data_IF_709087951283
#
_entry.id   IF_709087951283
#
_cell.length_a   1.000
_cell.length_b   1.000
_cell.length_c   1.000
_cell.angle_alpha   90.00
_cell.angle_beta   90.00
_cell.angle_gamma   90.00
#
_symmetry.space_group_name_H-M   'P 1'
#
loop_
_entity.id
_entity.type
_entity.pdbx_description
1 polymer ?
#
# COMPACT_ATOMS: atom_id res chain seq x y z
N UNK A 1 -13.30 30.03 31.88
CA UNK A 1 -12.30 29.06 31.51
C UNK A 1 -12.65 27.97 31.65
N UNK A 2 -13.34 27.58 30.61
CA UNK A 2 -12.99 26.06 30.37
C UNK A 2 -11.97 25.10 29.88
N UNK A 3 -12.01 24.38 31.01
CA UNK A 3 -10.30 23.43 30.59
C UNK A 3 -10.58 22.45 30.36
N UNK A 4 -10.85 22.20 28.49
CA UNK A 4 -10.77 20.96 27.51
C UNK A 4 -10.02 20.10 27.96
N UNK A 5 -9.55 18.58 28.86
CA UNK A 5 -9.51 17.44 29.03
C UNK A 5 -9.36 17.12 27.74
N UNK A 6 -8.35 16.85 26.97
CA UNK A 6 -7.96 15.95 26.17
C UNK A 6 -7.96 14.72 26.54
N UNK A 7 -9.28 13.54 25.86
CA UNK A 7 -9.04 12.75 26.03
C UNK A 7 -7.96 11.67 25.21
N UNK A 8 -6.56 11.85 26.15
CA UNK A 8 -5.87 10.76 25.78
C UNK A 8 -6.53 9.17 25.38
N UNK A 9 -7.26 8.31 24.10
CA UNK A 9 -7.56 7.51 24.21
C UNK A 9 -6.34 6.39 23.90
N UNK A 10 -6.15 5.66 25.26
CA UNK A 10 -5.07 4.45 25.48
C UNK A 10 -5.82 3.80 24.57
N UNK A 11 -4.53 3.44 23.74
CA UNK A 11 -5.21 2.11 22.92
C UNK A 11 -4.14 0.96 23.61
N UNK A 12 -4.30 0.34 24.95
CA UNK A 12 -3.85 -0.99 25.56
C UNK A 12 -4.58 -2.23 24.80
N UNK A 13 -3.28 -3.31 23.87
CA UNK A 13 -3.22 -4.30 24.11
C UNK A 13 -3.66 -4.80 22.85
N UNK A 14 -2.47 -4.87 21.60
CA UNK A 14 -1.78 -6.25 20.90
C UNK A 14 -0.92 -6.89 20.96
N UNK A 15 -1.45 -8.01 21.64
CA UNK A 15 -0.41 -8.86 21.19
C UNK A 15 -1.50 -10.35 20.89
N UNK A 16 -1.04 -10.68 19.72
CA UNK A 16 -1.13 -12.31 19.19
C UNK A 16 0.63 -12.82 18.91
N UNK A 17 1.24 -13.92 19.43
CA UNK A 17 2.24 -14.53 19.04
C UNK A 17 1.79 -15.67 18.52
N UNK A 18 2.15 -15.86 16.84
CA UNK A 18 2.19 -16.83 16.22
C UNK A 18 4.06 -17.18 15.36
N UNK A 19 4.47 -18.78 15.79
CA UNK A 19 5.85 -19.10 16.05
C UNK A 19 6.26 -19.52 14.76
N UNK A 20 5.83 -19.21 13.89
CA UNK A 20 6.21 -19.01 12.12
C UNK A 20 6.56 -18.39 11.62
N UNK A 21 7.96 -18.25 10.76
CA UNK A 21 8.50 -17.09 9.98
C UNK A 21 7.66 -16.89 8.90
N UNK A 22 6.41 -16.51 8.96
CA UNK A 22 5.58 -15.77 8.06
C UNK A 22 5.00 -14.46 8.19
N UNK A 23 6.01 -13.82 7.14
CA UNK A 23 5.69 -12.10 6.92
C UNK A 23 4.44 -11.87 7.33
N UNK A 24 3.90 -11.00 8.49
CA UNK A 24 2.86 -10.65 8.91
C UNK A 24 2.88 -9.05 9.11
N UNK A 25 1.15 -8.65 8.68
CA UNK A 25 1.34 -7.29 8.49
C UNK A 25 1.15 -6.86 9.95
N UNK A 26 2.09 -5.89 10.44
CA UNK A 26 1.89 -4.96 11.90
C UNK A 26 1.40 -4.20 11.80
N UNK A 27 -0.29 -4.00 11.94
CA UNK A 27 -0.54 -2.63 12.25
C UNK A 27 -0.29 -1.93 13.44
N UNK A 28 -0.31 -2.70 14.32
CA UNK A 28 0.77 -2.12 16.04
C UNK A 28 1.55 -1.41 15.59
N UNK A 29 2.69 -1.32 14.23
CA UNK A 29 3.92 -0.73 14.65
C UNK A 29 3.48 0.95 13.82
N UNK A 30 2.42 0.72 12.89
CA UNK A 30 1.84 2.10 12.29
C UNK A 30 1.68 3.41 13.27
N UNK A 31 1.76 4.89 12.21
CA UNK A 31 1.90 5.80 13.40
C UNK A 31 0.28 6.27 13.48
N UNK A 32 0.22 7.02 14.72
CA UNK A 32 -1.33 7.38 14.70
C UNK A 32 -1.98 8.15 13.59
N UNK A 33 -1.28 8.83 12.99
CA UNK A 33 -2.20 9.59 11.74
C UNK A 33 -2.79 8.29 11.15
N UNK A 34 -1.65 7.36 10.81
CA UNK A 34 -2.05 5.98 9.74
C UNK A 34 -3.21 5.16 10.10
N UNK A 35 -3.02 5.12 11.86
CA UNK A 35 -4.12 4.34 12.68
C UNK A 35 -5.42 5.08 12.23
N UNK A 36 -5.86 6.33 12.17
CA UNK A 36 -6.42 7.30 11.76
C UNK A 36 -7.11 7.29 10.93
N UNK A 37 -6.36 7.75 9.95
CA UNK A 37 -6.90 7.05 8.45
C UNK A 37 -7.31 5.57 8.07
N UNK A 38 -6.97 4.72 8.86
CA UNK A 38 -7.72 3.25 8.58
C UNK A 38 -8.72 3.77 9.26
N UNK A 39 -9.03 4.02 10.31
CA UNK A 39 -10.14 3.93 11.32
C UNK A 39 -11.41 4.70 10.18
N UNK A 40 -11.22 5.76 9.76
CA UNK A 40 -11.90 6.66 8.80
C UNK A 40 -12.23 6.12 7.94
N UNK A 41 -11.59 5.19 7.22
CA UNK A 41 -11.90 4.36 5.96
C UNK A 41 -12.82 3.54 6.28
N UNK A 42 -13.32 2.96 7.69
CA UNK A 42 -14.32 1.82 7.88
C UNK A 42 -13.20 0.88 7.85
N UNK A 43 -11.70 0.35 8.10
CA UNK A 43 -10.82 -0.13 8.70
C UNK A 43 -11.29 -0.64 10.22
N UNK A 44 -11.01 -1.96 10.32
CA UNK A 44 -10.59 -2.41 11.86
C UNK A 44 -10.18 -3.97 12.06
N UNK A 45 -9.70 -3.92 13.28
CA UNK A 45 -8.36 -5.04 13.20
C UNK A 45 -9.11 -6.53 13.24
N UNK A 46 -10.44 -6.54 13.20
CA UNK A 46 -10.77 -8.12 13.34
C UNK A 46 -11.32 -8.19 11.71
N UNK A 47 -11.37 -7.01 10.54
CA UNK A 47 -11.96 -6.98 9.63
C UNK A 47 -10.91 -8.04 8.40
N UNK A 48 -11.32 -8.96 7.81
CA UNK A 48 -11.41 -10.45 7.43
C UNK A 48 -11.92 -10.26 6.22
N UNK A 49 -12.14 -9.72 5.10
CA UNK A 49 -13.06 -9.96 4.03
C UNK A 49 -12.35 -11.04 2.52
N UNK A 50 -13.07 -11.89 1.89
CA UNK A 50 -12.58 -12.74 0.73
C UNK A 50 -11.72 -12.03 -0.22
N UNK A 51 -10.89 -12.53 -0.15
CA UNK A 51 -9.67 -12.12 -1.14
C UNK A 51 -9.86 -12.84 -1.97
N UNK A 52 -10.72 -13.71 -2.42
CA UNK A 52 -10.86 -14.76 -3.77
C UNK A 52 -11.43 -14.27 -4.50
N UNK A 53 -12.41 -13.00 -4.26
CA UNK A 53 -12.99 -12.11 -5.34
C UNK A 53 -12.09 -11.14 -6.14
N UNK A 54 -11.14 -11.10 -5.43
CA UNK A 54 -10.23 -10.11 -6.99
C UNK A 54 -8.78 -11.49 -7.18
N UNK A 55 -8.55 -12.45 -6.19
CA UNK A 55 -7.40 -13.25 -7.12
C UNK A 55 -7.49 -14.18 -7.61
N UNK A 56 -8.68 -14.95 -7.77
CA UNK A 56 -8.96 -15.63 -9.18
C UNK A 56 -9.25 -14.75 -10.01
N UNK A 57 -10.00 -13.59 -10.41
CA UNK A 57 -9.68 -13.18 -11.78
C UNK A 57 -8.21 -12.61 -12.23
N UNK A 58 -7.60 -12.50 -11.89
CA UNK A 58 -5.82 -12.12 -11.86
C UNK A 58 -5.68 -12.98 -11.55
N UNK A 59 -5.46 -14.15 -11.20
CA UNK A 59 -4.66 -15.81 -11.46
C UNK A 59 -5.04 -15.88 -12.86
N UNK A 60 -6.44 -15.73 -13.63
CA UNK A 60 -6.87 -15.94 -14.57
C UNK A 60 -5.83 -15.35 -16.13
N UNK A 61 -5.58 -14.53 -15.53
CA UNK A 61 -4.71 -13.52 -16.29
C UNK A 61 -3.19 -13.57 -16.16
N UNK A 62 -2.68 -14.34 -15.38
CA UNK A 62 -1.00 -14.68 -15.17
C UNK A 62 -0.95 -14.65 -14.26
N UNK A 63 -1.57 -13.39 -13.07
CA UNK A 63 -0.78 -13.39 -11.81
C UNK A 63 -0.61 -14.62 -11.06
N UNK A 64 0.46 -14.05 -10.40
CA UNK A 64 0.69 -15.57 -9.30
C UNK A 64 0.56 -14.63 -7.88
N UNK A 65 -0.46 -14.69 -7.30
CA UNK A 65 -0.89 -14.81 -5.72
C UNK A 65 0.25 -15.23 -4.85
N UNK A 66 0.43 -14.45 -3.71
CA UNK A 66 1.57 -14.68 -2.44
C UNK A 66 0.93 -14.82 -1.53
N UNK A 67 1.19 -15.11 -0.01
CA UNK A 67 0.49 -15.06 1.15
C UNK A 67 0.36 -13.83 1.84
N UNK A 68 1.01 -13.07 1.28
CA UNK A 68 1.21 -11.20 2.22
C UNK A 68 0.51 -10.73 1.14
N UNK A 69 0.23 -10.57 0.06
CA UNK A 69 -1.14 -10.26 -1.05
C UNK A 69 -2.46 -10.29 -0.59
N UNK A 70 -2.66 -12.30 -0.03
CA UNK A 70 -3.69 -12.48 0.67
C UNK A 70 -4.40 -11.64 1.64
N UNK A 71 -3.21 -11.49 2.72
CA UNK A 71 -3.19 -11.10 3.87
C UNK A 71 -3.53 -9.21 4.16
N UNK A 72 -3.17 -8.48 3.11
CA UNK A 72 -3.13 -7.19 2.65
C UNK A 72 -4.50 -7.50 2.43
N UNK A 73 -4.83 -7.69 1.36
CA UNK A 73 -6.04 -7.99 0.57
C UNK A 73 -7.38 -8.14 1.28
N UNK A 74 -7.11 -9.31 2.27
CA UNK A 74 -8.60 -9.61 3.13
C UNK A 74 -8.39 -8.60 4.21
N UNK A 75 -7.08 -7.77 4.60
CA UNK A 75 -7.67 -7.01 5.73
C UNK A 75 -8.14 -5.18 4.98
N UNK A 76 -7.46 -4.88 3.96
CA UNK A 76 -7.88 -3.30 3.53
C UNK A 76 -8.29 -3.22 2.34
N UNK A 77 -8.77 -4.82 1.40
CA UNK A 77 -9.54 -5.01 -0.01
C UNK A 77 -10.64 -4.15 0.16
N UNK A 78 -10.90 -3.49 -0.88
CA UNK A 78 -12.48 -2.35 -0.92
C UNK A 78 -12.25 -1.12 -0.07
N UNK A 79 -11.12 -0.81 0.67
CA UNK A 79 -11.32 0.53 1.49
C UNK A 79 -10.40 1.14 0.41
N UNK A 80 -10.32 2.92 0.97
CA UNK A 80 -9.44 3.55 0.17
C UNK A 80 -9.26 4.81 1.47
N UNK A 81 -8.04 4.89 1.98
CA UNK A 81 -7.28 5.46 2.75
C UNK A 81 -6.75 6.85 2.01
N UNK A 82 -7.66 7.95 2.96
CA UNK A 82 -7.42 9.29 2.49
C UNK A 82 -5.82 9.78 3.07
N UNK A 83 -5.07 10.55 2.30
CA UNK A 83 -3.85 10.82 2.61
C UNK A 83 -4.12 12.15 3.79
N UNK A 84 -3.49 12.13 5.48
CA UNK A 84 -3.59 13.41 5.97
C UNK A 84 -2.69 14.50 6.10
N UNK A 85 -1.93 14.37 4.80
CA UNK A 85 -0.84 15.45 4.45
C UNK A 85 -1.43 15.66 2.69
N UNK A 86 -2.12 16.35 2.66
CA UNK A 86 -2.36 16.59 0.80
C UNK A 86 -1.27 17.73 0.60
N UNK A 87 -0.76 18.31 1.57
CA UNK A 87 0.74 19.16 1.09
C UNK A 87 1.46 19.14 2.01
N UNK A 88 2.13 17.65 2.32
CA UNK A 88 3.16 17.25 2.78
C UNK A 88 4.58 17.75 2.28
N UNK A 89 5.32 18.00 3.70
CA UNK A 89 6.93 18.25 3.62
C UNK A 89 7.46 17.81 2.75
N UNK A 90 7.40 16.42 2.19
CA UNK A 90 8.29 16.26 1.02
C UNK A 90 7.51 16.14 -0.56
N UNK A 91 6.48 15.89 -0.60
CA UNK A 91 5.65 15.55 -1.84
C UNK A 91 3.63 16.48 -1.67
N UNK A 92 3.47 16.75 -2.57
CA UNK A 92 2.02 16.70 -2.99
C UNK A 92 1.52 15.29 -2.72
N UNK A 93 0.45 15.21 -2.03
CA UNK A 93 -0.33 14.08 -2.35
C UNK A 93 -1.51 13.79 -1.71
N UNK A 94 -2.37 14.62 -2.26
CA UNK A 94 -3.64 14.61 -2.50
C UNK A 94 -4.58 13.35 -2.60
N UNK A 95 -4.18 12.28 -3.15
CA UNK A 95 -4.60 10.86 -3.59
C UNK A 95 -5.18 10.18 -2.57
N UNK A 96 -6.23 9.82 -2.61
CA UNK A 96 -6.29 7.77 -1.82
C UNK A 96 -5.21 6.94 -2.05
N UNK A 97 -4.73 6.35 -1.20
CA UNK A 97 -4.78 5.06 -1.56
C UNK A 97 -5.64 3.90 -1.44
N UNK A 98 -6.11 3.72 -2.99
CA UNK A 98 -7.40 2.92 -3.13
C UNK A 98 -6.78 1.46 -3.10
N UNK A 99 -7.04 0.56 -2.14
CA UNK A 99 -6.85 -0.90 -2.41
C UNK A 99 -8.26 -1.69 -3.21
N UNK A 100 -8.03 -1.49 -4.86
CA UNK A 100 -8.90 -2.24 -5.67
C UNK A 100 -7.61 -2.76 -6.93
N UNK A 101 -7.38 -4.54 -6.13
CA UNK A 101 -6.57 -4.57 -7.28
C UNK A 101 -6.88 -5.13 -8.51
N UNK A 102 -8.09 -5.22 -8.49
CA UNK A 102 -9.05 -5.16 -10.03
C UNK A 102 -8.39 -3.83 -11.13
N UNK A 103 -8.68 -2.65 -10.35
CA UNK A 103 -8.73 -1.65 -11.03
C UNK A 103 -7.11 -1.18 -11.38
N UNK A 104 -6.25 -1.74 -10.26
CA UNK A 104 -4.94 -1.68 -10.47
C UNK A 104 -4.35 -2.54 -11.49
N UNK A 105 -4.68 -4.05 -11.80
CA UNK A 105 -4.12 -5.49 -12.38
C UNK A 105 -5.14 -5.47 -13.71
N UNK A 106 -5.96 -5.43 -13.79
CA UNK A 106 -6.90 -6.04 -14.65
C UNK A 106 -6.67 -5.46 -16.57
N UNK A 107 -6.31 -6.45 -17.30
CA UNK A 107 -5.31 -6.18 -18.18
C UNK A 107 -4.19 -5.73 -18.43
N UNK A 108 -3.71 -5.46 -17.05
CA UNK A 108 -2.08 -4.73 -16.83
C UNK A 108 -1.21 -5.78 -16.87
N UNK A 109 -1.46 -7.17 -16.93
CA UNK A 109 -0.40 -8.04 -16.68
C UNK A 109 1.33 -8.00 -17.44
N UNK A 110 1.06 -6.88 -18.67
CA UNK A 110 2.24 -6.26 -19.29
C UNK A 110 3.10 -5.33 -18.20
N UNK A 111 2.58 -4.64 -17.67
CA UNK A 111 3.30 -3.32 -16.43
C UNK A 111 4.19 -4.75 -15.21
N UNK A 112 2.88 -5.54 -15.07
CA UNK A 112 3.78 -6.23 -13.94
C UNK A 112 4.90 -7.11 -14.10
N UNK A 113 4.79 -7.71 -15.32
CA UNK A 113 6.01 -8.18 -16.28
C UNK A 113 7.09 -7.47 -15.95
N UNK A 114 6.80 -6.29 -16.50
CA UNK A 114 7.92 -5.20 -16.28
C UNK A 114 8.20 -4.64 -15.25
N UNK A 115 7.42 -4.52 -14.06
CA UNK A 115 8.23 -4.85 -13.32
C UNK A 115 8.81 -5.74 -12.46
N UNK A 116 8.32 -7.05 -12.62
CA UNK A 116 9.30 -7.92 -12.58
C UNK A 116 10.71 -8.31 -12.99
N UNK A 117 10.65 -7.89 -14.15
CA UNK A 117 11.74 -7.99 -15.16
C UNK A 117 12.95 -6.59 -14.62
N UNK A 118 11.97 -5.84 -14.11
CA UNK A 118 13.24 -4.46 -13.96
C UNK A 118 13.68 -4.66 -12.45
N UNK A 119 13.06 -4.73 -11.49
CA UNK A 119 13.17 -4.96 -9.90
C UNK A 119 13.24 -6.00 -9.22
N UNK A 120 13.12 -7.50 -9.90
CA UNK A 120 13.24 -9.06 -10.02
C UNK A 120 12.22 -8.53 -8.59
N UNK A 121 11.69 -10.27 -8.60
CA UNK A 121 10.33 -10.86 -7.33
C UNK A 121 9.59 -11.21 -7.91
N UNK A 122 8.44 -11.01 -7.33
CA UNK A 122 7.00 -11.99 -7.84
C UNK A 122 5.96 -10.53 -7.02
N UNK A 123 5.25 -9.83 -7.81
CA UNK A 123 4.63 -8.90 -7.57
C UNK A 123 2.92 -9.03 -7.81
N UNK A 124 2.62 -8.96 -6.88
CA UNK A 124 0.52 -8.66 -7.28
C UNK A 124 0.69 -7.89 -7.05
N UNK A 125 -0.78 -7.23 -8.11
CA UNK A 125 -1.44 -5.76 -7.62
C UNK A 125 -2.66 -5.87 -6.52
N UNK A 126 -2.32 -4.71 -5.65
CA UNK A 126 -3.02 -4.27 -4.38
C UNK A 126 -3.92 -3.12 -4.47
N UNK A 127 -3.88 -2.51 -5.35
CA UNK A 127 -4.36 -0.88 -5.19
C UNK A 127 -3.38 0.23 -6.53
N UNK A 128 -4.46 1.12 -6.18
CA UNK A 128 -3.73 2.23 -6.91
C UNK A 128 -3.48 3.52 -6.21
N UNK A 129 -2.33 3.89 -6.40
CA UNK A 129 -2.24 5.47 -6.14
C UNK A 129 -1.30 6.44 -6.26
N UNK A 130 -1.28 7.78 -6.50
CA UNK A 130 -0.49 8.47 -6.90
C UNK A 130 -0.74 8.26 -8.66
N UNK A 131 -2.04 9.56 -9.21
CA UNK A 131 -2.64 9.17 -10.63
C UNK A 131 -2.82 8.38 -10.95
N UNK A 132 -3.17 7.34 -10.48
CA UNK A 132 -3.63 5.84 -10.58
C UNK A 132 -2.96 4.75 -11.06
N UNK A 133 -1.71 5.02 -10.50
CA UNK A 133 -0.53 3.87 -10.70
C UNK A 133 -0.87 2.85 -9.83
N UNK A 134 -0.42 1.92 -11.06
CA UNK A 134 -0.83 0.30 -10.07
C UNK A 134 0.02 0.10 -9.12
N UNK A 135 -0.32 -0.59 -8.06
CA UNK A 135 0.67 -0.29 -7.02
C UNK A 135 0.49 -2.06 -6.73
N UNK A 136 1.83 -2.41 -6.43
CA UNK A 136 2.21 -4.00 -6.60
C UNK A 136 3.01 -3.79 -5.28
N UNK A 137 2.70 -5.64 -4.57
CA UNK A 137 3.19 -5.93 -3.25
C UNK A 137 3.85 -7.13 -3.95
N UNK A 138 5.32 -6.95 -3.30
CA UNK A 138 6.17 -8.28 -3.82
C UNK A 138 6.10 -9.02 -2.40
N UNK A 139 6.33 -10.26 -2.68
CA UNK A 139 6.34 -11.19 -1.96
C UNK A 139 7.61 -11.40 -0.85
N UNK A 140 8.26 -10.57 -0.20
CA UNK A 140 9.09 -10.11 0.40
C UNK A 140 8.90 -9.04 0.98
N UNK A 141 7.76 -8.05 0.96
CA UNK A 141 7.57 -6.93 1.49
C UNK A 141 7.28 -5.68 0.93
N UNK A 142 8.26 -5.99 -0.16
CA UNK A 142 8.19 -4.41 -0.82
C UNK A 142 7.17 -3.97 -1.48
N UNK A 143 6.66 -2.78 -1.53
CA UNK A 143 5.61 -2.03 -2.24
C UNK A 143 5.89 -0.83 -3.54
N UNK A 144 5.77 -1.05 -4.46
CA UNK A 144 5.67 -0.10 -5.31
C UNK A 144 5.02 0.16 -5.89
N UNK A 145 4.83 2.05 -6.42
CA UNK A 145 3.75 1.98 -7.69
C UNK A 145 4.08 2.54 -9.08
N UNK A 146 3.59 1.51 -10.16
CA UNK A 146 3.75 1.90 -11.63
C UNK A 146 2.50 2.78 -12.39
N UNK A 147 3.16 3.27 -13.13
CA UNK A 147 2.65 3.88 -13.90
C UNK A 147 3.29 4.86 -14.53
N UNK A 148 2.80 5.46 -16.07
CA UNK A 148 3.42 6.45 -16.86
C UNK A 148 4.63 6.37 -17.14
N UNK A 149 5.04 5.59 -17.48
CA UNK A 149 6.95 5.30 -17.44
C UNK A 149 7.81 5.26 -16.10
N UNK A 150 7.14 5.40 -15.04
CA UNK A 150 8.14 5.72 -13.79
C UNK A 150 7.77 4.14 -12.69
N UNK A 151 8.34 3.74 -11.99
CA UNK A 151 8.31 2.92 -10.91
C UNK A 151 8.85 3.22 -9.66
N UNK A 152 7.99 3.83 -8.89
CA UNK A 152 7.98 4.17 -7.42
C UNK A 152 8.30 3.82 -6.10
N UNK A 153 9.17 4.03 -5.29
CA UNK A 153 9.37 2.78 -3.87
C UNK A 153 8.13 3.34 -2.93
N UNK A 154 7.54 2.72 -2.68
CA UNK A 154 6.45 3.04 -1.37
C UNK A 154 6.81 2.55 0.04
N UNK A 155 7.47 1.20 0.02
CA UNK A 155 8.15 1.10 0.96
C UNK A 155 9.07 -0.12 1.04
N UNK A 156 10.00 -0.88 1.86
CA UNK A 156 10.59 -1.61 2.26
C UNK A 156 9.90 -2.87 3.29
N UNK A 157 8.75 -2.25 3.31
CA UNK A 157 8.12 -3.18 3.87
C UNK A 157 6.24 -2.31 3.28
N UNK A 158 5.01 -3.70 3.94
CA UNK A 158 3.67 -3.21 3.38
C UNK A 158 3.19 -1.71 4.43
N UNK A 159 3.86 -1.99 5.57
CA UNK A 159 3.66 -1.00 6.96
C UNK A 159 4.08 0.42 6.52
N UNK A 160 5.37 0.55 5.83
CA UNK A 160 6.12 1.80 4.90
C UNK A 160 5.49 2.36 4.25
N UNK A 161 4.84 1.50 3.08
CA UNK A 161 3.77 2.28 1.90
C UNK A 161 2.32 2.77 2.38
N UNK A 162 2.29 2.24 4.05
CA UNK A 162 1.30 2.99 4.34
C UNK A 162 1.01 4.35 4.85
N UNK A 163 2.48 4.29 5.62
CA UNK A 163 3.21 5.65 6.07
C UNK A 163 3.72 6.75 4.97
N UNK A 164 3.76 6.44 3.72
CA UNK A 164 4.61 7.08 2.95
C UNK A 164 2.72 7.24 2.13
N UNK A 165 2.27 6.86 1.90
CA UNK A 165 0.52 6.84 1.22
C UNK A 165 -0.36 8.04 2.14
N UNK A 166 -0.28 7.82 3.43
CA UNK A 166 -0.96 8.63 4.16
C UNK A 166 -0.36 10.15 4.47
N UNK A 167 0.87 10.00 4.77
CA UNK A 167 1.53 10.88 5.64
C UNK A 167 2.52 11.67 4.89
N UNK A 168 3.10 11.30 3.54
CA UNK A 168 4.01 11.36 2.89
C UNK A 168 5.39 11.72 3.64
N UNK A 169 5.80 10.98 4.56
CA UNK A 169 6.16 11.13 5.83
C UNK A 169 7.91 11.18 5.27
N UNK A 170 8.72 10.53 4.18
CA UNK A 170 10.00 10.95 3.56
C UNK A 170 9.50 11.49 1.84
N UNK A 171 10.35 11.74 1.10
CA UNK A 171 10.60 11.95 -0.06
C UNK A 171 10.02 10.11 -0.90
N UNK A 172 9.83 11.09 -1.99
CA UNK A 172 8.78 9.45 -2.91
C UNK A 172 10.38 9.22 -4.13
N UNK A 173 11.07 7.86 -4.09
CA UNK A 173 12.02 7.67 -4.55
C UNK A 173 11.39 6.83 -6.00
N UNK A 174 12.27 7.69 -6.95
CA UNK A 174 12.17 6.94 -7.85
C UNK A 174 12.97 6.02 -8.14
N UNK A 175 12.77 4.81 -8.66
CA UNK A 175 13.34 3.44 -8.66
C UNK A 175 13.85 3.18 -10.43
N UNK A 176 13.11 3.36 -10.50
CA UNK A 176 12.99 3.11 -12.50
C UNK A 176 12.43 4.38 -13.22
N UNK A 177 12.75 4.93 -14.41
CA UNK A 177 12.13 5.48 -15.50
C UNK A 177 12.83 4.91 -17.00
N UNK A 178 11.43 4.64 -17.61
CA UNK A 178 11.55 4.68 -18.29
C UNK A 178 12.51 5.23 -19.82
N UNK A 179 13.35 4.80 -20.75
CA UNK A 179 14.63 5.31 -21.57
C UNK A 179 13.79 6.37 -22.76
N UNK A 180 14.38 7.94 -21.97
CA UNK A 180 13.94 9.11 -22.44
C UNK A 180 12.90 10.09 -21.50
N UNK A 181 12.44 9.16 -20.58
CA UNK A 181 11.36 9.70 -19.26
C UNK A 181 12.62 10.04 -18.51
N UNK A 182 12.72 11.32 -17.85
CA UNK A 182 13.26 11.97 -16.69
C UNK A 182 12.71 11.06 -15.82
N UNK A 183 13.42 11.05 -14.74
CA UNK A 183 13.13 10.68 -12.90
C UNK A 183 12.44 11.49 -12.44
N UNK A 184 11.19 11.12 -11.66
CA UNK A 184 10.32 12.07 -11.18
C UNK A 184 9.43 11.26 -9.61
N UNK A 185 9.98 12.18 -8.77
CA UNK A 185 10.34 13.51 -8.49
C UNK A 185 12.35 13.74 -9.11
N UNK A 186 12.36 14.57 -9.24
CA UNK A 186 14.17 15.01 -9.34
C UNK A 186 14.57 14.36 -8.31
N UNK A 187 15.45 14.08 -8.54
CA UNK A 187 17.32 13.84 -7.16
C UNK A 187 17.49 15.04 -6.63
#
# INVERSE_FOLDING_TARGET
MANRRTLAVVVAGYWKISGSGELMIRFDSLSQDVLRALDASGWSVDRAVDAGQWVEPLEREGYRVHTLAIAALSALGGLSLEPCNAVGPNFANDEPYNFDPIAAGSGQRALAVEVETVLGGQYFPIGEWLSYSSVFLESGGRVVAAGMGWFWEMGSSFEESLELAVCANRPLLCLYSDPGVAPWPPA
#
